data_IF_938996670456
#
_entry.id   IF_938996670456
#
_cell.length_a   1.000
_cell.length_b   1.000
_cell.length_c   1.000
_cell.angle_alpha   90.00
_cell.angle_beta   90.00
_cell.angle_gamma   90.00
#
_symmetry.space_group_name_H-M   'P 1'
#
loop_
_entity.id
_entity.type
_entity.pdbx_description
1 polymer ?
#
# COMPACT_ATOMS: atom_id res chain seq x y z
N UNK A 1 -3.23 7.41 21.91
CA UNK A 1 -3.02 9.03 21.58
C UNK A 1 -2.83 9.61 20.17
N UNK A 2 -3.61 10.45 19.52
CA UNK A 2 -3.28 10.98 18.52
C UNK A 2 -2.89 12.25 18.40
N UNK A 3 -1.54 12.31 17.49
CA UNK A 3 -0.92 13.49 17.51
C UNK A 3 -1.10 13.73 15.56
N UNK A 4 -1.04 15.18 15.69
CA UNK A 4 -1.02 16.43 14.28
C UNK A 4 0.17 17.02 14.41
N UNK A 5 1.61 16.62 14.14
CA UNK A 5 2.45 17.35 13.64
C UNK A 5 2.93 17.74 12.58
N UNK A 6 3.01 16.54 11.48
CA UNK A 6 3.47 16.75 10.48
C UNK A 6 2.46 16.42 9.34
N UNK A 7 2.97 17.51 8.06
CA UNK A 7 1.89 17.75 7.43
C UNK A 7 1.81 16.70 6.31
N UNK A 8 0.68 16.50 6.08
CA UNK A 8 0.56 15.25 5.03
C UNK A 8 1.13 15.72 3.95
N UNK A 9 1.29 14.49 2.74
CA UNK A 9 2.31 14.54 1.19
C UNK A 9 1.85 13.92 -0.10
N UNK A 10 1.43 14.44 -1.07
CA UNK A 10 1.50 14.10 -2.20
C UNK A 10 2.45 14.01 -3.49
N UNK A 11 2.01 13.49 -4.73
CA UNK A 11 2.97 13.96 -5.74
C UNK A 11 2.67 14.87 -6.25
N UNK A 12 3.59 16.31 -7.18
CA UNK A 12 3.34 17.38 -7.40
C UNK A 12 2.91 17.40 -9.03
N UNK A 13 3.39 16.11 -9.44
CA UNK A 13 2.68 16.03 -11.15
C UNK A 13 2.65 14.01 -11.08
N UNK A 14 1.74 14.21 -12.12
CA UNK A 14 1.49 13.02 -12.60
C UNK A 14 3.10 12.02 -12.80
N UNK A 15 3.12 10.47 -12.64
CA UNK A 15 4.13 9.56 -12.96
C UNK A 15 3.55 8.49 -13.37
N UNK A 16 3.75 7.38 -14.10
CA UNK A 16 3.82 5.97 -14.75
C UNK A 16 4.42 4.95 -14.59
N UNK A 17 4.32 4.28 -14.85
CA UNK A 17 4.77 2.77 -15.09
C UNK A 17 3.43 1.60 -15.83
N UNK A 18 4.52 0.59 -16.46
CA UNK A 18 3.99 -0.02 -17.20
C UNK A 18 4.56 -1.43 -16.91
N UNK A 19 3.84 -2.56 -17.05
CA UNK A 19 4.11 -4.15 -16.74
C UNK A 19 3.27 -4.58 -16.74
N UNK A 20 3.19 -5.99 -16.54
CA UNK A 20 2.39 -7.25 -16.54
C UNK A 20 1.50 -7.61 -15.30
N UNK A 21 0.68 -8.04 -14.83
CA UNK A 21 0.15 -8.56 -13.83
C UNK A 21 0.94 -10.26 -13.60
N UNK A 22 0.89 -10.29 -12.21
CA UNK A 22 1.57 -11.52 -11.73
C UNK A 22 0.61 -12.86 -12.19
N UNK A 23 -0.58 -12.43 -11.89
CA UNK A 23 -1.91 -13.66 -11.68
C UNK A 23 -2.48 -13.72 -12.86
N UNK A 24 -2.95 -12.28 -13.33
CA UNK A 24 -3.86 -12.19 -14.65
C UNK A 24 -3.02 -12.43 -16.22
N UNK A 25 -1.46 -12.00 -16.35
CA UNK A 25 -1.06 -11.67 -17.38
C UNK A 25 -1.32 -10.75 -18.23
N UNK A 26 -1.65 -9.96 -17.83
CA UNK A 26 -2.55 -8.64 -18.76
C UNK A 26 -1.17 -7.44 -18.56
N UNK A 27 -1.24 -6.89 -19.71
CA UNK A 27 -0.69 -5.55 -19.77
C UNK A 27 -1.45 -4.35 -18.72
N UNK A 28 -0.83 -3.95 -17.77
CA UNK A 28 -1.28 -2.94 -16.80
C UNK A 28 -0.54 -1.84 -16.96
N UNK A 29 -0.87 -0.60 -17.28
CA UNK A 29 -0.45 0.70 -17.34
C UNK A 29 -1.31 1.38 -15.64
N UNK A 30 0.06 1.72 -14.47
CA UNK A 30 -0.35 2.40 -13.41
C UNK A 30 0.18 3.53 -13.70
N UNK A 31 -1.04 5.22 -13.10
CA UNK A 31 -0.97 5.74 -13.00
C UNK A 31 -0.79 6.53 -11.84
N UNK A 32 -0.15 6.97 -10.82
CA UNK A 32 -0.06 8.16 -10.02
C UNK A 32 -0.20 9.25 -10.31
N UNK A 33 -1.28 9.96 -9.32
CA UNK A 33 -1.82 11.11 -10.00
C UNK A 33 -2.11 12.06 -8.56
N UNK A 34 -1.82 13.07 -8.54
CA UNK A 34 -1.99 14.06 -7.12
C UNK A 34 -3.21 13.88 -6.43
N UNK A 35 -3.00 13.59 -5.63
CA UNK A 35 -4.52 13.71 -4.69
C UNK A 35 -5.09 15.30 -3.73
N UNK A 36 -5.76 15.64 -3.06
CA UNK A 36 -6.06 16.94 -2.09
C UNK A 36 -5.74 16.18 -1.04
N UNK A 37 -5.73 17.20 0.25
CA UNK A 37 -5.14 16.88 1.54
C UNK A 37 -6.81 16.02 1.68
N UNK A 38 -6.63 15.01 2.90
CA UNK A 38 -7.44 13.82 3.44
C UNK A 38 -8.32 12.95 2.79
N UNK A 39 -7.66 12.82 1.28
CA UNK A 39 -7.94 11.90 0.52
C UNK A 39 -7.61 10.57 0.62
N UNK A 40 -6.71 10.40 1.41
CA UNK A 40 -6.11 8.54 1.49
C UNK A 40 -5.15 8.49 0.14
N UNK A 41 -4.91 7.42 -0.37
CA UNK A 41 -4.38 6.18 -0.93
C UNK A 41 -5.94 5.76 -1.70
N UNK A 42 -6.45 5.89 -2.64
CA UNK A 42 -7.25 5.38 -3.62
C UNK A 42 -7.07 4.94 -4.98
N UNK A 43 -6.85 3.52 -5.07
CA UNK A 43 -7.16 2.79 -6.34
C UNK A 43 -8.36 3.28 -7.19
N UNK A 44 -8.34 3.45 -8.82
CA UNK A 44 -9.40 3.86 -9.83
C UNK A 44 -9.39 3.27 -11.02
N UNK A 45 -10.23 2.37 -11.61
CA UNK A 45 -9.99 1.20 -12.58
C UNK A 45 -10.60 2.20 -13.89
N UNK A 46 -10.00 2.70 -14.49
CA UNK A 46 -9.94 3.23 -15.70
C UNK A 46 -10.99 2.14 -16.39
N UNK A 47 -10.79 1.09 -16.67
CA UNK A 47 -11.18 0.19 -17.82
C UNK A 47 -12.88 0.05 -17.30
N UNK A 48 -13.43 0.32 -16.12
CA UNK A 48 -14.35 0.38 -15.53
C UNK A 48 -15.34 1.81 -15.43
N UNK A 49 -16.57 1.82 -15.72
CA UNK A 49 -17.40 2.44 -16.18
C UNK A 49 -18.20 2.72 -13.99
N UNK A 50 -18.74 3.88 -14.26
CA UNK A 50 -19.60 3.81 -12.91
C UNK A 50 -18.49 4.03 -11.70
N UNK A 51 -18.87 3.12 -10.67
CA UNK A 51 -18.11 3.00 -9.38
C UNK A 51 -17.03 2.58 -9.41
N UNK A 52 -16.11 3.09 -9.76
CA UNK A 52 -14.41 2.26 -9.70
C UNK A 52 -13.55 3.16 -9.22
N UNK A 53 -13.88 3.38 -8.09
CA UNK A 53 -12.89 3.79 -7.12
C UNK A 53 -13.10 2.70 -5.75
N UNK A 54 -12.07 2.89 -5.16
CA UNK A 54 -11.74 1.88 -4.04
C UNK A 54 -10.78 2.41 -3.16
N UNK A 55 -10.64 3.09 -1.59
CA UNK A 55 -9.74 3.12 -0.92
C UNK A 55 -8.64 2.13 -0.61
N UNK A 56 -7.00 2.25 -0.03
CA UNK A 56 -6.72 1.55 0.04
C UNK A 56 -7.02 1.27 1.73
N UNK A 57 -8.11 0.70 2.22
CA UNK A 57 -8.70 0.18 3.58
C UNK A 57 -8.70 -1.21 3.91
N UNK A 58 -7.80 -0.96 5.41
CA UNK A 58 -7.79 -2.35 5.73
C UNK A 58 -9.85 -3.48 5.22
N UNK A 59 -10.54 -2.31 5.79
CA UNK A 59 -12.24 -2.70 5.07
C UNK A 59 -12.43 -3.54 3.64
N UNK A 60 -11.33 -3.24 2.67
CA UNK A 60 -11.61 -3.75 1.84
C UNK A 60 -11.04 -5.14 1.22
N UNK A 61 -10.03 -5.07 2.19
CA UNK A 61 -9.38 -6.71 1.87
C UNK A 61 -9.99 -7.79 2.47
N UNK A 62 -9.89 -8.22 1.19
CA UNK A 62 -11.14 -9.91 0.75
C UNK A 62 -10.51 -10.79 0.84
N UNK A 63 -8.97 -10.68 0.82
CA UNK A 63 -8.11 -12.40 0.72
C UNK A 63 -6.68 -11.45 0.65
N UNK A 64 -5.98 -12.00 1.63
CA UNK A 64 -4.51 -12.53 1.17
C UNK A 64 -3.63 -13.63 0.83
N UNK A 65 -4.61 -14.35 0.34
CA UNK A 65 -4.07 -15.28 -0.65
C UNK A 65 -2.66 -15.28 -1.68
N UNK A 66 -1.53 -15.30 -1.64
CA UNK A 66 -0.90 -15.02 -2.59
C UNK A 66 -0.98 -13.63 -3.49
N UNK A 67 -1.23 -12.79 -2.51
CA UNK A 67 -1.37 -10.95 -2.29
C UNK A 67 -2.08 -10.36 -2.03
N UNK A 68 -2.07 -9.09 -1.42
CA UNK A 68 -3.55 -8.27 -0.78
C UNK A 68 -4.31 -7.68 -1.45
N UNK A 69 -5.13 -8.01 -1.53
CA UNK A 69 -6.45 -8.03 -2.67
C UNK A 69 -7.46 -6.94 -2.43
N UNK A 70 -8.05 -5.83 -2.66
CA UNK A 70 -8.81 -5.09 -2.10
C UNK A 70 -10.04 -5.23 -3.15
N UNK A 71 -11.14 -5.08 -1.98
CA UNK A 71 -13.05 -5.95 -2.96
C UNK A 71 -13.61 -4.53 -2.70
N UNK A 72 -14.41 -3.69 -3.07
CA UNK A 72 -15.49 -3.23 -2.51
C UNK A 72 -16.97 -3.88 -2.97
N UNK A 73 -17.35 -5.10 -3.38
CA UNK A 73 -18.40 -5.73 -3.90
C UNK A 73 -18.50 -5.83 -5.35
N UNK A 74 -17.77 -4.51 -5.69
CA UNK A 74 -18.19 -4.13 -7.64
C UNK A 74 -17.21 -4.82 -8.49
N UNK A 75 -15.75 -4.60 -8.14
CA UNK A 75 -14.69 -4.93 -8.53
C UNK A 75 -13.52 -5.25 -7.50
N UNK A 76 -12.49 -5.65 -7.96
CA UNK A 76 -10.96 -6.11 -6.81
C UNK A 76 -10.21 -5.42 -7.20
N UNK A 77 -9.01 -4.84 -6.90
CA UNK A 77 -7.93 -4.71 -7.24
C UNK A 77 -6.49 -5.56 -6.73
N UNK A 78 -5.88 -6.66 -7.25
CA UNK A 78 -4.96 -7.70 -6.87
C UNK A 78 -3.56 -6.64 -6.76
N UNK A 79 -2.89 -7.74 -6.13
CA UNK A 79 -1.34 -7.52 -5.73
C UNK A 79 -0.83 -5.86 -5.46
N UNK A 80 -1.86 -5.40 -4.36
CA UNK A 80 -1.52 -3.78 -3.97
C UNK A 80 -0.69 -3.41 -3.38
N UNK A 81 -0.24 -4.44 -2.35
CA UNK A 81 1.12 -4.59 -1.60
C UNK A 81 2.46 -3.61 -2.15
N UNK A 82 2.73 -3.72 -3.03
CA UNK A 82 4.18 -3.44 -3.28
C UNK A 82 3.77 -1.89 -3.75
N UNK A 83 3.15 -1.66 -4.23
CA UNK A 83 2.52 0.04 -4.92
C UNK A 83 2.32 0.69 -2.85
N UNK A 84 1.57 -0.25 -2.14
CA UNK A 84 0.97 0.60 -1.28
C UNK A 84 2.63 0.90 -0.12
N UNK A 85 3.43 -0.50 -0.25
CA UNK A 85 4.72 -0.37 0.45
C UNK A 85 5.66 1.17 -0.22
N UNK A 86 6.17 1.34 -1.12
CA UNK A 86 6.26 2.02 -1.94
C UNK A 86 5.79 3.81 -1.40
N UNK A 87 4.51 3.96 -1.16
CA UNK A 87 3.31 5.22 -0.95
C UNK A 87 4.33 5.15 0.25
N UNK A 88 3.74 4.59 1.37
CA UNK A 88 3.79 4.40 2.63
C UNK A 88 5.61 4.69 3.04
N UNK A 89 6.26 4.25 2.30
CA UNK A 89 8.01 4.13 2.39
C UNK A 89 8.36 5.49 2.55
N UNK A 90 7.87 6.16 1.29
CA UNK A 90 8.20 7.49 0.86
C UNK A 90 7.12 8.65 1.84
N UNK A 91 6.44 8.06 2.42
CA UNK A 91 5.50 8.94 3.88
C UNK A 91 4.60 9.92 2.54
N UNK A 92 4.13 9.23 1.31
CA UNK A 92 2.96 9.69 1.04
C UNK A 92 1.82 9.15 1.08
N UNK A 93 0.45 10.51 1.49
CA UNK A 93 -0.42 10.42 2.64
C UNK A 93 -1.87 10.05 1.48
N UNK A 94 -1.57 11.24 0.49
CA UNK A 94 -2.74 11.39 -1.06
C UNK A 94 -2.16 11.13 -2.03
N UNK A 95 -2.79 10.02 -2.88
CA UNK A 95 -2.61 9.40 -3.92
C UNK A 95 -3.55 8.94 -4.66
N UNK A 96 -4.25 8.92 -5.70
CA UNK A 96 -5.15 8.64 -6.51
C UNK A 96 -3.57 7.73 -7.29
N UNK A 97 -4.52 6.43 -7.61
CA UNK A 97 -3.81 5.13 -8.02
C UNK A 97 -4.17 4.33 -9.73
N UNK A 98 -4.33 4.52 -10.57
CA UNK A 98 -4.99 4.43 -11.86
C UNK A 98 -4.74 3.46 -12.47
N UNK A 99 -5.49 2.52 -13.03
CA UNK A 99 -5.24 1.36 -13.39
C UNK A 99 -5.96 1.23 -14.72
N UNK A 100 -5.49 0.85 -16.03
CA UNK A 100 -6.27 0.22 -17.06
C UNK A 100 -6.88 -1.22 -16.61
N UNK A 101 -6.13 -1.89 -15.72
CA UNK A 101 -6.86 -3.15 -15.37
C UNK A 101 -6.91 -3.75 -13.89
N UNK A 102 -7.09 -4.69 -13.61
CA UNK A 102 -7.64 -5.66 -12.26
C UNK A 102 -6.21 -5.71 -11.43
N UNK A 103 -5.11 -5.37 -11.81
CA UNK A 103 -4.26 -6.26 -11.09
C UNK A 103 -2.92 -5.11 -11.06
N UNK A 104 -1.99 -4.59 -10.44
CA UNK A 104 -1.23 -3.82 -10.24
C UNK A 104 0.12 -4.65 -10.61
N UNK A 105 0.95 -4.12 -11.66
CA UNK A 105 1.99 -5.15 -12.28
C UNK A 105 2.96 -5.25 -11.81
N UNK A 106 3.51 -6.49 -11.18
CA UNK A 106 4.54 -7.19 -10.58
C UNK A 106 5.90 -6.14 -10.67
N UNK A 107 6.34 -5.92 -11.82
CA UNK A 107 7.47 -4.89 -12.33
C UNK A 107 8.49 -6.82 -11.64
N UNK A 108 9.44 -6.32 -11.12
CA UNK A 108 10.72 -7.23 -10.55
C UNK A 108 10.44 -7.85 -9.09
N UNK A 109 9.17 -7.66 -8.54
CA UNK A 109 8.62 -8.48 -7.58
C UNK A 109 9.05 -7.60 -6.27
N UNK A 110 10.17 -6.50 -6.53
CA UNK A 110 9.87 -5.51 -5.19
C UNK A 110 9.33 -3.89 -5.73
N UNK A 111 9.13 -3.21 -3.99
CA UNK A 111 8.73 -1.77 -4.55
C UNK A 111 9.31 -0.64 -5.64
N UNK A 112 10.96 -1.05 -6.15
CA UNK A 112 11.72 -0.07 -6.46
C UNK A 112 11.34 0.59 -7.46
N UNK A 113 10.96 -0.19 -8.58
CA UNK A 113 10.21 0.92 -9.80
C UNK A 113 8.95 1.73 -9.35
N UNK A 114 7.69 1.37 -8.14
CA UNK A 114 6.83 2.26 -7.66
C UNK A 114 7.70 3.35 -6.93
N UNK A 115 8.49 3.41 -6.21
CA UNK A 115 9.64 4.15 -5.52
C UNK A 115 10.31 5.13 -6.81
N UNK A 116 10.78 4.71 -7.76
CA UNK A 116 11.35 5.72 -8.79
C UNK A 116 10.26 6.43 -9.44
N UNK A 117 9.09 5.83 -9.88
CA UNK A 117 7.70 6.45 -10.73
C UNK A 117 7.66 7.71 -9.43
N UNK A 118 7.60 7.21 -8.40
CA UNK A 118 6.93 8.66 -7.39
C UNK A 118 7.57 9.55 -7.06
N UNK A 119 9.01 9.43 -6.72
CA UNK A 119 10.20 10.04 -6.53
C UNK A 119 9.87 10.99 -7.99
N UNK A 120 10.04 10.74 -8.99
CA UNK A 120 10.13 10.96 -10.62
C UNK A 120 9.11 12.33 -10.02
N UNK A 121 8.10 11.86 -9.56
CA UNK A 121 6.88 12.44 -9.64
C UNK A 121 6.95 14.59 -8.83
N UNK A 122 8.05 13.75 -7.67
CA UNK A 122 8.50 14.33 -6.83
C UNK A 122 7.08 15.10 -5.78
N UNK A 123 7.42 14.45 -4.38
CA UNK A 123 6.36 14.59 -3.19
C UNK A 123 7.01 15.99 -2.45
N UNK A 124 5.73 16.11 -2.64
CA UNK A 124 5.50 17.49 -1.73
C UNK A 124 4.22 17.98 -0.44
N UNK A 125 4.80 18.70 0.59
CA UNK A 125 3.93 19.05 1.22
C UNK A 125 2.61 19.34 1.07
N UNK A 126 1.45 19.22 1.85
CA UNK A 126 0.20 20.39 1.89
C UNK A 126 -0.04 20.48 3.66
N UNK A 127 -1.22 21.52 3.05
CA UNK A 127 -1.40 22.48 3.94
C UNK A 127 -2.21 21.72 5.29
N UNK A 128 -2.43 20.24 5.18
CA UNK A 128 -3.48 19.62 6.07
C UNK A 128 -2.33 18.70 7.34
N UNK A 129 -2.38 18.76 8.09
CA UNK A 129 -1.78 17.59 9.08
C UNK A 129 -2.32 16.26 9.00
N UNK A 130 -1.27 15.41 9.53
CA UNK A 130 -0.85 13.70 9.14
C UNK A 130 -1.85 13.22 10.53
N UNK A 131 -3.02 12.82 11.00
CA UNK A 131 -3.09 12.12 12.30
C UNK A 131 -2.16 10.82 11.88
N UNK A 132 -1.71 10.92 13.17
CA UNK A 132 -0.33 9.76 13.96
C UNK A 132 -1.33 9.48 14.76
N UNK A 133 -0.88 7.75 15.16
CA UNK A 133 -2.03 7.07 16.15
C UNK A 133 -0.27 6.38 17.08
N UNK A 134 -0.52 7.10 17.94
CA UNK A 134 0.46 6.28 18.98
C UNK A 134 -0.30 5.47 20.03
N UNK A 135 0.07 4.14 20.30
CA UNK A 135 -0.21 3.47 21.72
C UNK A 135 0.85 3.96 22.36
N UNK A 136 -0.17 3.59 23.59
CA UNK A 136 0.20 4.05 25.13
C UNK A 136 0.95 2.84 25.79
N UNK A 137 0.69 1.56 25.06
CA UNK A 137 1.52 0.15 25.66
C UNK A 137 1.57 -0.39 24.53
N UNK A 138 1.95 -1.93 24.87
CA UNK A 138 2.50 -2.82 24.22
C UNK A 138 0.93 -3.76 23.97
N UNK A 139 0.48 -3.33 22.93
CA UNK A 139 -0.99 -4.65 22.13
C UNK A 139 0.30 -5.52 21.34
N UNK A 140 -0.68 -7.06 21.63
CA UNK A 140 -0.30 -8.03 21.07
C UNK A 140 -1.76 -8.61 20.93
N UNK A 141 -1.65 -9.19 19.27
CA UNK A 141 -2.67 -9.94 18.75
C UNK A 141 -1.87 -11.70 18.25
N UNK A 142 -2.75 -12.85 18.78
CA UNK A 142 -2.07 -14.14 18.53
C UNK A 142 -3.33 -14.72 17.82
N UNK A 143 -2.75 -15.40 16.29
CA UNK A 143 -3.92 -16.43 15.58
C UNK A 143 -3.97 -17.30 15.85
N UNK A 144 -4.41 -17.89 16.62
CA UNK A 144 -5.05 -19.19 17.30
C UNK A 144 -4.74 -20.42 15.94
N UNK A 145 -5.13 -19.91 15.10
CA UNK A 145 -5.13 -21.45 14.13
C UNK A 145 -3.38 -21.21 13.29
N UNK A 146 -2.78 -20.10 13.23
CA UNK A 146 -1.66 -20.16 12.43
C UNK A 146 -0.38 -19.87 13.49
N UNK A 147 -0.71 -19.84 14.79
CA UNK A 147 -0.05 -19.31 15.89
C UNK A 147 0.99 -17.88 15.28
N UNK A 148 0.54 -16.96 14.36
CA UNK A 148 1.32 -15.83 13.95
C UNK A 148 0.80 -14.72 14.46
N UNK A 149 2.01 -14.28 15.98
CA UNK A 149 1.70 -12.99 16.29
C UNK A 149 1.72 -11.82 16.10
N UNK A 150 0.96 -10.75 15.83
CA UNK A 150 1.31 -9.14 15.63
C UNK A 150 1.49 -8.71 17.14
N UNK A 151 2.59 -7.75 16.97
CA UNK A 151 2.60 -6.66 18.61
C UNK A 151 2.90 -5.17 17.62
N UNK A 152 2.26 -4.45 18.72
CA UNK A 152 2.54 -3.06 18.19
C UNK A 152 3.05 -2.58 19.79
N UNK A 153 3.93 -1.55 19.65
CA UNK A 153 5.00 -1.58 20.57
C UNK A 153 4.70 0.09 20.76
N UNK A 154 5.01 0.76 21.84
CA UNK A 154 5.50 2.31 21.42
C UNK A 154 6.99 2.26 21.40
N UNK A 155 7.13 3.22 20.58
CA UNK A 155 8.51 3.74 19.93
C UNK A 155 8.18 5.10 19.49
N UNK A 156 9.57 5.92 19.08
CA UNK A 156 9.99 7.22 19.39
C UNK A 156 9.40 7.13 17.31
N UNK A 157 10.38 5.97 16.74
CA UNK A 157 10.15 5.99 15.28
C UNK A 157 9.47 4.86 15.17
N UNK A 158 8.64 4.59 13.79
CA UNK A 158 8.15 3.84 12.78
C UNK A 158 9.64 3.18 12.29
N UNK A 159 8.97 1.75 13.06
CA UNK A 159 9.87 0.47 12.70
C UNK A 159 8.49 -0.58 12.35
N UNK A 160 9.19 -1.51 11.58
CA UNK A 160 8.69 -2.99 11.03
C UNK A 160 9.66 -4.27 11.40
N UNK A 161 9.50 -4.87 12.31
CA UNK A 161 10.59 -6.01 12.52
C UNK A 161 9.19 -6.92 12.16
N UNK A 162 10.03 -7.78 10.94
CA UNK A 162 8.99 -9.38 10.86
C UNK A 162 9.90 -10.83 10.86
N UNK A 163 9.62 -11.65 11.60
CA UNK A 163 9.86 -12.72 11.41
C UNK A 163 9.28 -13.71 10.81
N UNK A 164 10.03 -14.50 10.27
CA UNK A 164 9.13 -15.32 9.38
C UNK A 164 10.17 -17.11 9.88
N UNK A 165 9.00 -18.23 9.76
CA UNK A 165 9.26 -19.34 10.59
C UNK A 165 8.85 -20.62 9.41
N UNK A 166 8.99 -21.24 8.30
CA UNK A 166 8.93 -22.03 7.87
C UNK A 166 8.90 -23.56 8.29
N UNK A 167 9.15 -23.38 9.10
CA UNK A 167 9.08 -24.79 10.31
C UNK A 167 10.19 -26.00 9.28
N UNK A 168 11.15 -25.17 8.69
CA UNK A 168 11.91 -25.99 8.17
C UNK A 168 13.31 -26.39 8.83
N UNK A 169 14.47 -27.28 8.41
CA UNK A 169 15.36 -27.82 9.40
C UNK A 169 16.17 -27.14 8.21
N UNK A 170 16.16 -26.76 7.27
CA UNK A 170 17.17 -25.96 6.49
C UNK A 170 16.92 -24.47 6.60
N UNK A 171 18.43 -24.00 7.15
CA UNK A 171 18.47 -22.50 7.05
C UNK A 171 19.13 -22.26 5.80
N UNK A 172 17.99 -21.46 4.95
CA UNK A 172 18.46 -20.69 4.36
C UNK A 172 19.19 -18.85 4.41
N UNK A 173 20.44 -19.55 4.17
CA UNK A 173 21.08 -18.28 4.51
C UNK A 173 21.23 -17.50 3.67
N UNK A 174 20.58 -16.68 3.50
CA UNK A 174 20.60 -15.47 2.59
C UNK A 174 21.81 -14.63 2.55
#
# INVERSE_FOLDING_TARGET
>A
MIRRTVPQKTISKESYLEGVGLHTGENVKLTFKPAPSNTGLVFIREDITGDNSIEAHIKYISNTDRGTNLDNGSFRIHTSEHVLAALTGLDVDNCYISLNGPEVPIMDGSSKFFIKAIEEAKIIEQNALREEFFPSEKISYKCEDTGSVLSIIPDETYKIETKIDFNTKEYLTL
#
